data_IF_670813149073
#
_entry.id   IF_670813149073
#
_cell.length_a   1.000
_cell.length_b   1.000
_cell.length_c   1.000
_cell.angle_alpha   90.00
_cell.angle_beta   90.00
_cell.angle_gamma   90.00
#
_symmetry.space_group_name_H-M   'P 1'
#
loop_
_entity.id
_entity.type
_entity.pdbx_description
1 polymer ?
#
# COMPACT_ATOMS: atom_id res chain seq x y z
N UNK A 1 23.91 34.46 20.08
CA UNK A 1 23.13 34.33 18.92
C UNK A 1 21.52 35.17 19.84
N UNK A 2 21.08 36.56 19.32
CA UNK A 2 20.26 37.44 20.07
C UNK A 2 18.94 36.60 20.50
N UNK A 3 17.64 36.36 21.48
CA UNK A 3 16.62 35.96 22.17
C UNK A 3 15.76 36.44 20.60
N UNK A 4 15.91 37.42 20.26
CA UNK A 4 14.87 37.75 19.41
C UNK A 4 15.16 36.78 18.51
N UNK A 5 16.28 36.26 17.37
CA UNK A 5 16.54 35.95 16.50
C UNK A 5 16.19 33.97 16.57
N UNK A 6 16.24 33.80 17.98
CA UNK A 6 16.07 32.47 18.66
C UNK A 6 14.37 32.10 18.45
N UNK A 7 13.46 33.36 18.63
CA UNK A 7 12.12 33.43 19.05
C UNK A 7 11.71 33.84 17.48
N UNK A 8 11.87 34.17 16.85
CA UNK A 8 11.59 33.71 15.09
C UNK A 8 11.83 32.56 14.70
N UNK A 9 13.24 32.10 15.17
CA UNK A 9 12.96 31.06 13.85
C UNK A 9 12.44 29.62 14.89
N UNK A 10 11.96 29.81 15.95
CA UNK A 10 11.13 29.15 16.54
C UNK A 10 9.27 28.72 16.10
N UNK A 11 9.48 30.62 15.88
CA UNK A 11 7.84 30.54 15.49
C UNK A 11 7.87 29.46 14.18
N UNK A 12 8.80 30.32 13.49
CA UNK A 12 8.79 29.73 11.89
C UNK A 12 8.85 27.83 12.17
N UNK A 13 9.68 27.71 12.91
CA UNK A 13 9.41 26.01 12.98
C UNK A 13 8.36 25.57 13.55
N UNK A 14 7.66 26.10 14.41
CA UNK A 14 6.19 25.71 14.96
C UNK A 14 5.29 25.92 14.06
N UNK A 15 5.71 26.79 13.07
CA UNK A 15 4.26 27.50 11.83
C UNK A 15 4.23 26.24 10.80
N UNK A 16 5.83 26.19 10.29
CA UNK A 16 6.07 24.71 9.32
C UNK A 16 6.07 23.15 10.09
N UNK A 17 5.68 23.09 11.40
CA UNK A 17 5.25 21.74 11.83
C UNK A 17 3.69 21.58 12.25
N UNK A 18 3.35 22.75 11.79
CA UNK A 18 1.55 22.55 12.16
C UNK A 18 1.12 22.97 10.89
N UNK A 19 1.43 23.23 9.57
CA UNK A 19 1.03 23.42 8.10
C UNK A 19 1.07 22.05 7.65
N UNK A 20 2.73 21.86 7.54
CA UNK A 20 2.81 20.57 6.66
C UNK A 20 1.76 19.10 7.32
N UNK A 21 1.58 19.10 7.88
CA UNK A 21 0.59 18.18 8.76
C UNK A 21 -0.70 18.52 7.94
N UNK A 22 -1.14 19.73 8.52
CA UNK A 22 -2.20 20.17 7.75
C UNK A 22 -2.71 20.09 6.55
N UNK A 23 -1.63 20.76 5.65
CA UNK A 23 -1.66 20.09 3.95
C UNK A 23 -1.57 18.93 3.53
N UNK A 24 -1.06 18.02 4.19
CA UNK A 24 -0.87 16.88 4.19
C UNK A 24 -2.18 15.79 4.27
N UNK A 25 -3.31 16.41 4.94
CA UNK A 25 -4.03 15.87 5.64
C UNK A 25 -5.24 16.27 4.88
N UNK A 26 -5.72 17.59 4.34
CA UNK A 26 -6.48 18.15 3.67
C UNK A 26 -6.24 17.53 2.39
N UNK A 27 -5.33 17.50 1.80
CA UNK A 27 -4.68 16.83 0.02
C UNK A 27 -5.44 15.41 0.52
N UNK A 28 -5.02 14.73 1.28
CA UNK A 28 -5.21 13.35 1.44
C UNK A 28 -7.19 12.98 1.54
N UNK A 29 -7.08 13.81 2.04
CA UNK A 29 -9.22 14.00 2.32
C UNK A 29 -9.45 14.47 1.33
N UNK A 30 -9.61 15.85 0.06
CA UNK A 30 -9.38 15.68 -0.71
C UNK A 30 -9.61 14.80 -1.70
N UNK A 31 -8.16 14.20 -1.94
CA UNK A 31 -8.04 12.87 -2.56
C UNK A 31 -9.23 11.40 -2.51
N UNK A 32 -9.52 11.29 -1.42
CA UNK A 32 -10.31 10.61 -1.25
C UNK A 32 -12.07 10.96 -1.38
N UNK A 33 -12.08 11.79 -1.35
CA UNK A 33 -13.59 12.55 -2.13
C UNK A 33 -13.65 12.33 -2.93
N UNK A 34 -12.61 12.07 -4.05
CA UNK A 34 -12.79 12.34 -5.31
C UNK A 34 -12.69 10.72 -5.71
N UNK A 35 -12.96 9.95 -4.71
CA UNK A 35 -12.30 7.86 -4.86
C UNK A 35 -10.68 7.55 -5.52
N UNK A 36 -9.70 8.50 -4.82
CA UNK A 36 -8.16 8.56 -4.95
C UNK A 36 -7.71 8.09 -2.91
N UNK A 37 -6.97 7.32 -3.62
CA UNK A 37 -6.38 6.84 -1.98
C UNK A 37 -4.61 6.54 -2.36
N UNK A 38 -3.89 6.94 -1.19
CA UNK A 38 -2.71 6.70 -1.21
C UNK A 38 -1.98 5.58 -0.61
N UNK A 39 -1.99 4.33 -1.16
CA UNK A 39 -1.39 3.12 -0.43
C UNK A 39 0.10 3.32 -0.62
N UNK A 40 0.82 2.59 0.28
CA UNK A 40 2.22 2.02 0.54
C UNK A 40 2.46 0.48 0.46
N UNK A 41 3.07 0.35 -0.56
CA UNK A 41 4.08 -0.84 -0.67
C UNK A 41 5.19 -1.24 0.04
N UNK A 42 5.06 -1.79 0.94
CA UNK A 42 6.45 -2.16 1.64
C UNK A 42 6.81 -3.70 1.28
N UNK A 43 6.29 -4.39 0.19
CA UNK A 43 6.54 -5.56 0.33
C UNK A 43 7.22 -5.82 -1.35
N UNK A 44 8.43 -6.88 -1.42
CA UNK A 44 9.49 -7.05 -2.57
C UNK A 44 8.62 -7.53 -4.16
N UNK A 45 6.66 -7.91 -4.06
CA UNK A 45 6.46 -8.23 -4.63
C UNK A 45 5.79 -7.53 -5.71
N UNK A 46 6.12 -6.47 -5.66
CA UNK A 46 6.19 -5.50 -6.44
C UNK A 46 6.89 -3.99 -6.04
N UNK A 47 7.33 -3.00 -7.06
CA UNK A 47 8.02 -2.33 -7.01
C UNK A 47 7.77 -1.32 -5.46
N UNK A 48 8.39 -1.13 -4.51
CA UNK A 48 7.98 -0.59 -3.00
C UNK A 48 7.86 0.99 -3.31
N UNK A 49 6.97 1.14 -2.43
CA UNK A 49 6.41 3.09 -2.74
C UNK A 49 5.18 3.36 -2.41
N UNK A 50 5.34 4.57 -3.10
CA UNK A 50 3.68 4.87 -2.99
C UNK A 50 2.46 5.05 -3.99
N UNK A 51 2.09 4.60 -3.95
CA UNK A 51 0.83 3.84 -5.20
C UNK A 51 -0.41 5.17 -4.97
N UNK A 52 -0.90 5.64 -5.79
CA UNK A 52 -2.67 6.35 -5.94
C UNK A 52 -3.23 5.33 -6.90
N UNK A 53 -4.38 4.68 -5.91
CA UNK A 53 -5.40 3.99 -6.17
C UNK A 53 -6.45 5.09 -6.80
N UNK A 54 -7.13 4.46 -7.70
CA UNK A 54 -8.30 4.64 -8.00
C UNK A 54 -9.39 4.05 -7.67
N UNK A 55 -10.15 4.33 -6.94
CA UNK A 55 -11.16 3.51 -6.08
C UNK A 55 -12.48 3.40 -7.28
N UNK A 56 -12.52 4.24 -8.40
CA UNK A 56 -13.57 3.58 -8.89
C UNK A 56 -13.47 3.39 -10.33
N UNK A 57 -12.22 3.10 -10.56
CA UNK A 57 -12.06 1.67 -11.70
C UNK A 57 -12.52 0.64 -11.02
N UNK A 58 -13.46 -0.24 -11.55
CA UNK A 58 -13.79 -1.59 -11.57
C UNK A 58 -13.69 -2.64 -12.37
N UNK A 59 -12.79 -2.03 -13.42
CA UNK A 59 -12.40 -3.11 -14.61
C UNK A 59 -10.54 -3.46 -14.20
N UNK A 60 -10.37 -4.47 -14.83
CA UNK A 60 -9.15 -5.18 -14.60
C UNK A 60 -8.63 -5.22 -16.11
N UNK A 61 -7.41 -4.72 -16.53
CA UNK A 61 -6.35 -4.94 -17.75
C UNK A 61 -5.64 -5.56 -17.65
N UNK A 62 -5.04 -6.15 -18.66
CA UNK A 62 -4.37 -7.22 -18.47
C UNK A 62 -2.95 -6.21 -18.34
N UNK A 63 -1.88 -6.64 -17.29
CA UNK A 63 -0.65 -6.10 -17.13
C UNK A 63 -1.14 -5.01 -16.35
N UNK A 64 -2.15 -4.41 -15.76
CA UNK A 64 -2.37 -3.48 -15.00
C UNK A 64 -2.14 -3.36 -13.43
N UNK A 65 -1.56 -2.48 -12.72
CA UNK A 65 -1.35 -2.92 -11.41
C UNK A 65 -2.62 -3.03 -10.66
N UNK A 66 -2.90 -3.45 -9.74
CA UNK A 66 -4.18 -3.06 -8.90
C UNK A 66 -4.09 -3.52 -7.56
N UNK A 67 -4.37 -3.25 -6.99
CA UNK A 67 -5.15 -3.49 -4.92
C UNK A 67 -6.18 -3.70 -5.10
N UNK A 68 -6.09 -5.14 -4.07
CA UNK A 68 -7.19 -5.73 -3.89
C UNK A 68 -7.55 -6.40 -2.48
N UNK A 69 -8.38 -6.49 -1.71
CA UNK A 69 -8.49 -7.05 -0.72
C UNK A 69 -8.73 -8.36 -0.73
N UNK A 70 -7.46 -9.24 -0.11
CA UNK A 70 -7.26 -10.36 -0.17
C UNK A 70 -8.21 -11.22 0.78
N UNK A 71 -9.24 -12.16 -0.06
CA UNK A 71 -10.06 -13.19 0.28
C UNK A 71 -9.99 -14.55 0.42
N UNK A 72 -8.90 -15.31 0.15
CA UNK A 72 -8.75 -16.62 -0.17
C UNK A 72 -7.76 -17.31 1.19
N UNK A 73 -7.50 -18.05 1.16
CA UNK A 73 -7.03 -19.18 2.65
C UNK A 73 -5.38 -18.29 2.77
N UNK A 74 -4.39 -18.20 1.65
CA UNK A 74 -3.58 -17.97 1.95
C UNK A 74 -3.21 -15.90 2.71
N UNK A 75 -4.57 -15.65 2.68
CA UNK A 75 -4.25 -14.57 2.90
C UNK A 75 -4.77 -14.10 4.66
N UNK A 76 -5.57 -15.26 4.90
CA UNK A 76 -5.73 -15.61 6.11
C UNK A 76 -4.58 -15.96 7.01
N UNK A 77 -4.29 -16.71 6.10
CA UNK A 77 -2.71 -17.17 6.68
C UNK A 77 -1.73 -16.01 6.87
N UNK A 78 -1.54 -15.20 6.25
CA UNK A 78 -0.90 -14.43 6.28
C UNK A 78 -1.09 -13.00 7.32
N UNK A 79 -2.45 -12.97 7.73
CA UNK A 79 -3.27 -12.14 8.67
C UNK A 79 -3.04 -12.82 10.37
N UNK A 80 -2.93 -14.20 10.08
CA UNK A 80 -2.90 -15.10 11.36
C UNK A 80 -1.51 -14.81 11.61
N UNK A 81 -0.79 -14.68 10.73
CA UNK A 81 0.78 -15.07 11.15
C UNK A 81 1.31 -13.34 11.22
N UNK A 82 0.50 -12.46 11.18
CA UNK A 82 0.56 -11.06 11.43
C UNK A 82 1.56 -10.50 10.30
N UNK A 83 2.21 -10.93 8.89
CA UNK A 83 2.61 -10.47 8.22
C UNK A 83 1.79 -9.45 7.77
N UNK A 84 0.64 -9.20 7.76
CA UNK A 84 -0.18 -8.39 7.27
C UNK A 84 -1.20 -7.81 8.32
N UNK A 85 -1.69 -6.56 8.25
CA UNK A 85 -2.66 -6.18 9.45
C UNK A 85 -4.17 -6.42 8.58
N UNK A 86 -5.61 -6.95 9.32
CA UNK A 86 -6.41 -7.36 8.81
C UNK A 86 -7.19 -5.66 8.11
N UNK A 87 -7.68 -6.28 6.92
CA UNK A 87 -7.83 -4.98 5.62
C UNK A 87 -7.00 -4.43 4.83
N UNK A 88 -5.49 -5.09 4.96
CA UNK A 88 -4.48 -4.41 4.45
C UNK A 88 -4.86 -5.15 2.96
N UNK A 89 -4.56 -4.15 1.70
CA UNK A 89 -4.65 -4.22 0.22
C UNK A 89 -3.48 -5.57 -0.35
N UNK A 90 -3.52 -6.47 -1.39
CA UNK A 90 -2.84 -7.03 -1.77
C UNK A 90 -2.41 -6.28 -3.52
N UNK A 91 -1.39 -5.66 -3.75
CA UNK A 91 -1.05 -5.28 -4.85
C UNK A 91 -0.47 -6.48 -6.11
N UNK A 92 -1.19 -6.44 -6.91
CA UNK A 92 -0.28 -7.60 -7.98
C UNK A 92 -0.55 -6.36 -9.41
N UNK A 93 -0.22 -7.48 -10.41
CA UNK A 93 -0.35 -7.19 -11.91
C UNK A 93 -1.18 -8.14 -12.16
N UNK A 94 -2.20 -7.98 -13.14
CA UNK A 94 -2.94 -8.50 -13.62
C UNK A 94 -2.42 -9.78 -14.69
N UNK A 95 -2.10 -10.87 -14.55
CA UNK A 95 -1.69 -11.85 -15.70
C UNK A 95 -2.52 -12.22 -16.91
N UNK A 96 -4.14 -12.26 -15.80
CA UNK A 96 -5.00 -12.61 -17.11
C UNK A 96 -6.02 -12.13 -16.75
N UNK A 97 -7.21 -12.20 -17.87
CA UNK A 97 -9.11 -11.72 -17.50
C UNK A 97 -9.84 -12.52 -18.03
N UNK A 98 -10.63 -12.40 -17.92
CA UNK A 98 -12.14 -13.37 -18.42
C UNK A 98 -12.31 -13.51 -19.62
N UNK A 99 -12.38 -14.91 -20.09
CA UNK A 99 -11.94 -15.05 -21.33
C UNK A 99 -10.57 -15.91 -21.50
N UNK A 100 -10.09 -15.67 -20.59
CA UNK A 100 -8.24 -16.26 -20.82
C UNK A 100 -8.22 -17.70 -20.62
N UNK A 101 -7.44 -18.56 -21.08
CA UNK A 101 -7.15 -19.94 -20.62
C UNK A 101 -5.74 -19.64 -20.17
N UNK A 102 -5.63 -19.89 -18.99
CA UNK A 102 -4.21 -20.03 -18.22
C UNK A 102 -3.48 -20.74 -18.12
N UNK A 103 -2.30 -21.74 -18.72
CA UNK A 103 -1.28 -22.79 -17.81
C UNK A 103 -0.64 -22.18 -16.95
N UNK A 104 -0.73 -23.07 -15.84
CA UNK A 104 0.63 -23.24 -14.75
C UNK A 104 1.65 -24.13 -15.36
N UNK A 105 2.96 -23.71 -15.67
CA UNK A 105 3.76 -24.91 -16.11
C UNK A 105 5.06 -24.98 -15.15
N UNK A 106 4.60 -25.59 -13.80
CA UNK A 106 5.29 -25.62 -13.16
C UNK A 106 5.17 -26.81 -12.20
N UNK A 107 5.81 -27.90 -11.50
CA UNK A 107 6.28 -28.53 -10.09
C UNK A 107 6.07 -27.91 -9.17
N UNK A 108 5.15 -27.52 -8.54
CA UNK A 108 4.92 -26.89 -7.04
C UNK A 108 4.88 -27.61 -6.13
N UNK A 109 6.75 -27.42 -5.53
CA UNK A 109 6.89 -27.62 -4.21
C UNK A 109 6.99 -26.65 -3.19
N UNK A 110 5.70 -27.24 -2.46
CA UNK A 110 5.67 -26.15 -1.32
C UNK A 110 6.42 -26.66 -0.02
N UNK A 111 7.72 -25.91 0.22
CA UNK A 111 8.69 -25.95 1.15
C UNK A 111 7.49 -25.25 2.79
N UNK A 112 7.57 -26.13 3.14
CA UNK A 112 7.01 -26.02 4.62
C UNK A 112 8.03 -25.23 5.43
N UNK A 113 8.13 -24.33 5.74
CA UNK A 113 9.25 -24.33 6.52
C UNK A 113 9.71 -24.93 7.82
N UNK A 114 10.75 -25.23 8.08
CA UNK A 114 10.83 -26.60 9.31
C UNK A 114 10.79 -25.74 10.42
N UNK A 115 10.97 -24.38 10.66
CA UNK A 115 11.14 -23.48 12.22
C UNK A 115 9.71 -22.39 11.57
N UNK A 116 8.86 -22.28 12.82
CA UNK A 116 7.82 -21.18 13.06
C UNK A 116 8.70 -19.90 12.89
N UNK A 117 8.64 -19.07 11.79
CA UNK A 117 9.10 -17.36 12.02
C UNK A 117 9.61 -17.50 11.44
N UNK A 118 10.27 -17.81 10.34
CA UNK A 118 11.23 -17.02 9.16
C UNK A 118 10.68 -17.70 7.60
N UNK A 119 10.86 -16.44 6.86
CA UNK A 119 10.38 -17.28 5.77
C UNK A 119 11.34 -17.69 4.75
#
# INVERSE_FOLDING_TARGET
MTRKKAIKGLIIGLSLAALAPAIGWTSARLLSAFGFNVIANLSPSVAQGMYLLDSNKRSAERGQLIAFPPHNAAARYGFERGWMKPGSLYIKRVGAVAGDTVCVDVEVTIATPTTPGHP
#
